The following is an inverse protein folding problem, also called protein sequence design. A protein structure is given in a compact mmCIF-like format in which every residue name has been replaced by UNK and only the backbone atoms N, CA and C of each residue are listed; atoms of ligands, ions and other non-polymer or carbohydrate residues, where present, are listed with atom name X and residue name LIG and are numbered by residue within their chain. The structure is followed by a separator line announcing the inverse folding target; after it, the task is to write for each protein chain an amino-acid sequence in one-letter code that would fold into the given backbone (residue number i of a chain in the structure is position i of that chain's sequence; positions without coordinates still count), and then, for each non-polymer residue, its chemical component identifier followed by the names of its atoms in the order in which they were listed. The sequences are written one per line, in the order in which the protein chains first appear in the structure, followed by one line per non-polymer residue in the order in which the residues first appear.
data_IF_687903299075
#
_entry.id   IF_687903299075
#
_cell.length_a   1.000
_cell.length_b   1.000
_cell.length_c   1.000
_cell.angle_alpha   90.00
_cell.angle_beta   90.00
_cell.angle_gamma   90.00
#
_symmetry.space_group_name_H-M   'P 1'
#
loop_
_entity.id
_entity.type
_entity.pdbx_description
1 polymer ?
#
# COMPACT_ATOMS: atom_id res chain seq x y z
N UNK A 1 -0.51 15.83 -23.78
CA UNK A 1 0.34 14.73 -23.81
C UNK A 1 0.02 14.38 -21.93
N UNK A 2 -0.17 12.89 -22.04
CA UNK A 2 -0.15 11.94 -20.32
C UNK A 2 1.02 12.24 -19.84
N UNK A 3 0.89 13.03 -18.78
CA UNK A 3 2.41 13.33 -17.91
C UNK A 3 2.77 12.40 -17.23
N UNK A 4 4.09 11.51 -17.65
CA UNK A 4 4.67 10.69 -16.71
C UNK A 4 5.27 11.50 -15.28
N UNK A 5 5.06 10.76 -14.15
CA UNK A 5 6.16 10.73 -12.84
C UNK A 5 7.50 10.84 -13.66
N UNK A 6 7.75 12.17 -12.75
CA UNK A 6 9.53 12.27 -12.29
C UNK A 6 10.00 11.28 -12.72
N UNK A 7 11.56 11.19 -12.90
CA UNK A 7 12.54 10.04 -12.00
C UNK A 7 12.41 10.21 -11.15
N UNK A 8 12.51 10.86 -10.29
CA UNK A 8 12.51 10.71 -8.88
C UNK A 8 11.50 10.25 -7.71
N UNK A 9 10.46 10.26 -8.27
CA UNK A 9 9.07 9.83 -7.98
C UNK A 9 9.64 7.82 -8.41
N UNK A 10 9.59 7.48 -9.47
CA UNK A 10 9.96 6.67 -9.95
C UNK A 10 10.91 5.51 -9.20
N UNK A 11 11.77 6.01 -8.86
CA UNK A 11 13.04 5.86 -8.14
C UNK A 11 12.71 5.40 -6.60
N UNK A 12 12.29 6.75 -6.20
CA UNK A 12 11.57 6.61 -4.92
C UNK A 12 10.56 5.34 -4.68
N UNK A 13 9.34 4.89 -5.60
CA UNK A 13 8.36 3.69 -5.55
C UNK A 13 9.08 2.58 -5.58
N UNK A 14 10.06 2.03 -7.00
CA UNK A 14 10.53 1.19 -6.90
C UNK A 14 11.43 0.75 -6.25
N UNK A 15 12.47 1.67 -5.41
CA UNK A 15 13.42 1.30 -4.39
C UNK A 15 12.89 0.95 -2.91
N UNK A 16 11.15 1.67 -2.89
CA UNK A 16 10.75 1.47 -1.60
C UNK A 16 10.40 -0.30 -1.49
N UNK A 17 9.43 -1.01 -3.10
CA UNK A 17 9.15 -2.02 -2.86
C UNK A 17 10.65 -3.13 -2.56
N UNK A 18 11.59 -2.60 -2.94
CA UNK A 18 12.55 -3.60 -2.67
C UNK A 18 12.99 -3.42 -0.87
N UNK A 19 12.74 -2.26 -0.34
CA UNK A 19 12.85 -2.13 0.75
C UNK A 19 11.70 -2.62 1.46
N UNK A 20 10.67 -3.10 1.27
CA UNK A 20 9.30 -3.47 1.49
C UNK A 20 9.62 -4.97 1.56
N UNK A 21 10.06 -5.48 0.67
CA UNK A 21 10.32 -7.30 0.32
C UNK A 21 11.10 -7.66 1.49
N UNK A 22 12.03 -6.84 1.88
CA UNK A 22 13.52 -7.24 2.42
C UNK A 22 13.06 -6.97 3.93
N UNK A 23 11.53 -6.28 4.45
CA UNK A 23 11.33 -6.37 5.89
C UNK A 23 10.34 -7.65 5.55
N UNK A 24 9.68 -7.86 4.45
CA UNK A 24 8.83 -9.51 4.40
C UNK A 24 9.96 -10.39 4.74
N UNK A 25 10.77 -10.54 4.16
CA UNK A 25 11.89 -11.52 3.97
C UNK A 25 12.59 -11.38 5.24
N UNK A 26 12.99 -10.64 6.12
CA UNK A 26 13.63 -10.68 7.55
C UNK A 26 12.88 -10.32 8.81
N UNK A 27 11.80 -10.54 8.47
CA UNK A 27 10.88 -10.14 9.53
C UNK A 27 10.84 -11.10 10.71
N UNK A 28 10.69 -11.34 11.83
CA UNK A 28 10.90 -11.82 12.83
C UNK A 28 9.88 -12.78 13.12
N UNK A 29 9.58 -14.12 12.65
CA UNK A 29 8.63 -15.23 13.14
C UNK A 29 8.19 -15.12 14.92
N UNK A 30 8.74 -14.89 15.62
CA UNK A 30 8.75 -15.45 17.28
C UNK A 30 9.25 -14.57 17.97
N UNK A 31 8.62 -13.65 18.77
CA UNK A 31 8.37 -12.73 19.94
C UNK A 31 10.00 -13.10 20.36
N UNK A 32 10.42 -14.13 20.86
CA UNK A 32 11.48 -14.48 21.78
C UNK A 32 12.69 -14.50 20.90
N UNK A 33 12.63 -14.37 19.44
CA UNK A 33 13.56 -13.67 18.23
C UNK A 33 14.29 -12.34 19.38
N UNK A 34 13.60 -11.82 19.77
CA UNK A 34 14.05 -10.28 20.30
C UNK A 34 14.70 -10.60 21.94
N UNK A 35 15.14 -11.90 22.07
CA UNK A 35 15.85 -11.80 23.21
C UNK A 35 17.31 -11.81 22.46
N UNK A 36 17.35 -11.64 21.31
CA UNK A 36 19.28 -11.72 20.47
C UNK A 36 18.72 -9.73 20.91
N UNK A 37 20.03 -9.18 21.86
CA UNK A 37 19.98 -7.59 21.04
C UNK A 37 20.49 -7.37 19.95
N UNK A 38 21.34 -7.87 19.52
CA UNK A 38 21.52 -7.66 17.93
C UNK A 38 20.52 -7.45 16.85
N UNK A 39 19.44 -8.37 16.98
CA UNK A 39 18.48 -8.48 16.25
C UNK A 39 16.89 -7.43 16.43
N UNK A 40 16.97 -7.37 17.88
CA UNK A 40 16.62 -6.02 18.73
C UNK A 40 16.64 -4.67 18.17
N UNK A 41 17.81 -4.75 18.14
CA UNK A 41 18.29 -3.41 18.11
C UNK A 41 18.71 -2.80 16.15
N UNK A 42 18.47 -4.18 15.49
CA UNK A 42 18.12 -4.53 14.23
C UNK A 42 17.13 -3.68 13.45
N UNK A 43 15.71 -4.55 14.20
CA UNK A 43 14.61 -4.07 13.97
C UNK A 43 14.62 -2.98 14.46
N UNK A 44 15.14 -1.95 15.47
CA UNK A 44 14.45 -0.50 15.47
C UNK A 44 15.20 0.07 14.47
N UNK A 45 16.28 -0.12 14.68
CA UNK A 45 16.97 0.69 13.15
C UNK A 45 16.45 0.80 11.71
N UNK A 46 15.74 -0.61 11.66
CA UNK A 46 15.33 -1.06 10.37
C UNK A 46 13.99 -0.42 10.25
N UNK A 47 12.89 -0.69 11.06
CA UNK A 47 11.79 0.10 11.70
C UNK A 47 11.72 1.72 11.41
N UNK A 48 12.69 2.31 12.19
CA UNK A 48 12.88 3.71 12.23
C UNK A 48 13.48 4.17 10.81
N UNK A 49 13.88 3.69 10.26
CA UNK A 49 14.12 4.01 8.64
C UNK A 49 13.56 3.81 7.79
N UNK A 50 12.64 2.91 8.00
CA UNK A 50 11.42 2.59 7.45
C UNK A 50 10.29 3.43 6.91
N UNK A 51 9.90 3.84 8.35
CA UNK A 51 8.92 5.17 9.02
C UNK A 51 9.46 6.12 7.88
N UNK A 52 10.70 6.60 8.64
CA UNK A 52 10.85 8.02 7.65
C UNK A 52 11.18 8.02 6.51
N UNK A 53 11.63 6.61 5.62
CA UNK A 53 11.84 6.65 4.25
C UNK A 53 9.89 6.90 3.63
N UNK A 54 9.08 6.18 4.22
CA UNK A 54 7.48 6.02 3.73
C UNK A 54 7.35 7.40 4.05
N UNK A 55 7.53 8.46 5.21
CA UNK A 55 6.81 9.63 5.72
C UNK A 55 7.59 10.70 4.17
N UNK A 56 8.89 10.22 3.87
CA UNK A 56 9.27 11.56 3.02
C UNK A 56 8.69 10.60 1.59
N UNK A 57 8.37 9.70 1.24
CA UNK A 57 7.80 9.11 0.43
C UNK A 57 6.60 9.74 0.04
N UNK A 58 5.55 9.70 0.88
CA UNK A 58 4.51 9.89 1.33
C UNK A 58 4.23 11.24 0.73
N UNK A 59 4.85 12.03 1.63
CA UNK A 59 5.18 13.88 1.34
C UNK A 59 5.41 14.10 -0.28
N UNK A 60 6.39 13.36 -0.69
CA UNK A 60 6.99 13.61 -2.14
C UNK A 60 6.11 12.88 -2.94
N UNK A 61 4.75 12.15 -2.79
CA UNK A 61 3.92 11.48 -3.73
C UNK A 61 2.41 12.36 -4.18
N UNK A 62 2.37 12.79 -2.85
CA UNK A 62 1.00 13.61 -2.32
C UNK A 62 0.60 14.03 -3.54
N UNK A 63 1.62 14.72 -4.26
CA UNK A 63 1.86 16.00 -4.95
C UNK A 63 1.22 15.86 -6.35
N UNK A 64 1.44 14.19 -6.68
CA UNK A 64 0.86 13.81 -7.85
C UNK A 64 -0.62 13.38 -7.57
N UNK A 65 -1.18 13.49 -9.10
CA UNK A 65 -2.83 12.95 -8.73
C UNK A 65 -3.07 11.69 -9.20
N UNK A 66 -3.79 11.23 -8.04
CA UNK A 66 -4.02 9.46 -8.65
C UNK A 66 -4.63 9.64 -10.37
N UNK A 67 -4.23 8.54 -10.64
CA UNK A 67 -4.08 8.45 -12.31
C UNK A 67 -3.28 9.46 -13.29
N UNK A 68 -2.39 9.82 -12.73
CA UNK A 68 -1.57 10.62 -13.71
C UNK A 68 -0.64 9.85 -14.76
N UNK A 69 -0.66 10.52 -15.92
CA UNK A 69 -0.72 9.99 -17.00
C UNK A 69 -1.69 9.10 -17.79
N UNK A 70 -3.15 9.44 -17.04
CA UNK A 70 -4.21 8.25 -18.14
C UNK A 70 -4.25 9.59 -19.35
N UNK A 71 -4.64 8.39 -20.63
CA UNK A 71 -4.62 8.85 -21.70
C UNK A 71 -6.06 8.66 -21.97
N UNK A 72 -6.78 8.11 -21.20
CA UNK A 72 -8.74 8.11 -21.85
C UNK A 72 -9.35 8.55 -19.96
N UNK A 73 -10.36 9.07 -20.10
CA UNK A 73 -10.98 10.02 -18.95
C UNK A 73 -11.42 8.87 -18.09
N UNK A 74 -10.91 9.02 -16.45
CA UNK A 74 -10.99 7.82 -15.90
C UNK A 74 -12.58 7.74 -14.66
N UNK A 75 -13.54 7.63 -14.77
CA UNK A 75 -14.98 7.34 -13.89
C UNK A 75 -14.42 7.89 -12.58
N UNK A 76 -15.41 8.50 -11.65
CA UNK A 76 -14.95 9.21 -10.79
C UNK A 76 -14.92 8.52 -9.35
N UNK A 77 -15.79 7.34 -9.67
CA UNK A 77 -15.93 6.13 -8.56
C UNK A 77 -14.27 5.71 -8.76
N UNK A 78 -14.13 5.01 -9.97
CA UNK A 78 -12.95 4.49 -9.88
C UNK A 78 -11.50 5.40 -9.68
N UNK A 79 -11.19 6.72 -9.92
CA UNK A 79 -10.77 7.55 -9.14
C UNK A 79 -10.12 7.79 -7.59
N UNK A 80 -11.99 7.74 -6.92
CA UNK A 80 -11.99 7.42 -5.83
C UNK A 80 -11.48 5.76 -5.13
N UNK A 81 -11.17 4.90 -5.83
CA UNK A 81 -11.15 3.54 -5.18
C UNK A 81 -9.78 3.64 -5.44
N UNK A 82 -8.75 4.08 -6.49
CA UNK A 82 -7.52 3.58 -6.37
C UNK A 82 -7.41 4.61 -5.36
N UNK A 83 -7.62 5.86 -5.20
CA UNK A 83 -6.75 6.73 -4.15
C UNK A 83 -6.89 6.44 -2.53
N UNK A 84 -8.24 5.75 -2.23
CA UNK A 84 -8.81 4.76 -1.31
C UNK A 84 -7.64 3.98 -1.17
N UNK A 85 -7.34 2.82 -2.00
CA UNK A 85 -6.35 1.91 -1.35
C UNK A 85 -4.97 2.52 -1.80
N UNK A 86 -4.54 3.86 -2.23
CA UNK A 86 -3.42 4.14 -2.33
C UNK A 86 -3.02 4.54 -0.67
N UNK A 87 -4.00 5.39 -0.37
CA UNK A 87 -4.29 5.84 1.20
C UNK A 87 -4.24 4.15 1.95
N UNK A 88 -5.29 3.41 2.08
CA UNK A 88 -5.25 2.31 2.83
C UNK A 88 -3.71 1.53 2.66
N UNK A 89 -2.75 1.81 1.84
CA UNK A 89 -1.81 1.09 1.47
C UNK A 89 -0.51 2.01 2.47
N UNK A 90 -0.26 3.41 2.48
CA UNK A 90 0.23 4.28 3.30
C UNK A 90 -0.04 4.53 4.76
N UNK A 91 -1.32 4.18 5.02
CA UNK A 91 -1.51 3.71 6.49
C UNK A 91 -1.22 2.31 6.94
N UNK A 92 -0.78 1.55 6.06
CA UNK A 92 -0.28 0.61 6.81
C UNK A 92 0.82 0.39 6.79
N UNK A 93 1.88 0.90 5.38
CA UNK A 93 3.04 0.60 5.69
C UNK A 93 3.96 1.85 7.00
N UNK A 94 2.51 3.00 7.25
CA UNK A 94 3.51 4.04 8.89
C UNK A 94 2.82 2.95 9.62
N UNK A 95 1.87 2.17 9.66
CA UNK A 95 1.48 1.57 11.16
C UNK A 95 2.67 0.30 11.23
N UNK A 96 2.56 -0.44 10.63
CA UNK A 96 3.90 -1.63 10.79
C UNK A 96 4.75 -1.05 11.41
N UNK A 97 5.90 -0.67 11.33
CA UNK A 97 6.61 0.28 11.84
C UNK A 97 6.67 0.97 13.09
N UNK A 98 5.34 1.28 12.82
CA UNK A 98 5.29 2.19 14.49
C UNK A 98 4.42 1.07 15.33
N UNK A 99 4.04 0.29 15.16
CA UNK A 99 4.07 -0.90 15.87
C UNK A 99 4.76 -1.88 16.26
N UNK A 100 5.60 -2.02 15.31
CA UNK A 100 7.16 -3.17 15.35
C UNK A 100 7.49 -1.96 16.62
N UNK A 101 8.10 -0.43 16.35
CA UNK A 101 8.40 -0.04 17.47
C UNK A 101 8.34 -0.05 18.72
N UNK A 102 6.56 0.14 19.01
CA UNK A 102 5.99 0.05 20.07
C UNK A 102 6.11 -1.51 20.51
N UNK A 103 6.36 -2.80 19.88
CA UNK A 103 6.34 -4.03 20.31
C UNK A 103 8.06 -4.19 21.12
N UNK A 104 8.92 -3.31 20.08
CA UNK A 104 10.32 -3.70 20.10
C UNK A 104 10.55 -2.55 21.73
N UNK A 105 10.15 -1.33 22.10
CA UNK A 105 9.67 -0.78 23.11
C UNK A 105 9.30 -1.50 24.51
N UNK A 106 8.17 -1.84 24.18
CA UNK A 106 7.33 -2.51 25.29
C UNK A 106 8.07 -4.34 25.81
N UNK A 107 8.71 -4.58 24.67
CA UNK A 107 9.85 -5.56 25.45
C UNK A 107 11.01 -5.40 25.66
N UNK A 108 11.60 -4.31 25.60
CA UNK A 108 12.70 -3.37 26.28
C UNK A 108 12.78 -3.35 27.74
N UNK A 109 11.37 -2.98 28.16
CA UNK A 109 10.77 -2.53 29.41
C UNK A 109 10.50 -3.96 30.07
N UNK A 110 10.44 -5.75 29.66
CA UNK A 110 10.23 -6.58 30.20
C UNK A 110 8.65 -6.97 30.01
N UNK A 111 8.05 -6.26 28.68
CA UNK A 111 6.97 -6.52 28.53
C UNK A 111 6.65 -7.45 27.63
N UNK A 112 5.98 -9.06 27.83
CA UNK A 112 6.13 -10.03 27.06
C UNK A 112 4.57 -10.81 26.96
N UNK A 113 4.20 -11.99 26.33
CA UNK A 113 3.34 -12.30 26.56
C UNK A 113 3.15 -12.99 27.92
N UNK A 114 3.90 -13.17 28.14
CA UNK A 114 3.40 -13.91 30.03
C UNK A 114 3.75 -12.94 30.77
N UNK A 115 3.96 -11.68 30.52
CA UNK A 115 3.75 -10.72 32.11
C UNK A 115 3.13 -10.52 32.79
N UNK A 116 1.81 -10.73 32.61
CA UNK A 116 0.79 -10.67 33.25
C UNK A 116 0.07 -12.05 33.30
N UNK A 117 0.36 -12.65 33.59
CA UNK A 117 -0.31 -14.67 33.70
C UNK A 117 -1.70 -14.57 33.75
N UNK A 118 -2.59 -13.75 34.61
CA UNK A 118 -3.61 -13.55 35.47
C UNK A 118 -4.74 -12.97 33.97
N UNK A 119 -4.41 -11.97 33.14
CA UNK A 119 -4.99 -11.00 32.51
C UNK A 119 -5.19 -12.14 31.35
N UNK A 120 -6.11 -11.87 30.41
CA UNK A 120 -7.07 -12.48 29.07
C UNK A 120 -6.24 -12.26 28.08
N UNK A 121 -5.65 -10.69 27.87
CA UNK A 121 -4.57 -10.15 26.83
C UNK A 121 -4.15 -8.89 27.76
N UNK A 122 -2.64 -9.25 27.90
CA UNK A 122 -1.56 -8.24 27.48
C UNK A 122 -1.20 -7.37 26.70
N UNK A 123 -0.87 -5.73 27.29
CA UNK A 123 -0.33 -4.45 26.06
C UNK A 123 -0.05 -5.71 24.88
N UNK A 124 0.99 -6.11 25.43
CA UNK A 124 1.92 -6.72 23.96
C UNK A 124 0.89 -7.74 23.06
N UNK A 125 -0.08 -8.62 23.14
CA UNK A 125 -1.14 -9.18 22.68
C UNK A 125 -1.25 -8.55 21.56
N UNK A 126 -2.20 -7.71 22.51
CA UNK A 126 -3.16 -6.42 21.56
C UNK A 126 -2.49 -5.98 20.37
N UNK A 127 -0.80 -4.78 20.78
CA UNK A 127 0.13 -4.90 19.55
C UNK A 127 0.56 -5.91 18.55
N UNK A 128 1.36 -6.92 19.44
CA UNK A 128 1.46 -8.04 18.23
C UNK A 128 0.30 -8.34 17.03
N UNK A 129 -1.09 -8.22 17.70
CA UNK A 129 -2.46 -9.03 16.98
C UNK A 129 -2.70 -7.56 16.12
N UNK A 130 -2.53 -6.40 16.81
CA UNK A 130 -2.33 -5.22 15.34
C UNK A 130 -1.68 -5.30 14.13
N UNK A 131 -0.01 -5.84 15.16
CA UNK A 131 1.06 -5.43 13.78
C UNK A 131 0.40 -6.42 12.30
N UNK A 132 0.26 -7.95 13.13
CA UNK A 132 0.33 -8.85 12.28
C UNK A 132 -1.45 -8.68 11.43
N UNK A 133 -2.20 -8.09 11.52
CA UNK A 133 -3.32 -7.56 11.00
C UNK A 133 -3.63 -6.68 9.81
N UNK A 134 -2.15 -5.87 10.46
CA UNK A 134 -1.92 -4.62 9.84
C UNK A 134 -1.03 -5.29 8.47
N UNK A 135 -0.57 -6.14 8.62
CA UNK A 135 0.82 -7.28 8.05
C UNK A 135 0.09 -7.30 6.85
N UNK A 136 -1.08 -8.61 7.12
CA UNK A 136 -2.20 -9.19 6.27
C UNK A 136 -2.83 -7.86 5.56
N UNK A 137 -3.32 -6.87 5.93
CA UNK A 137 -3.93 -6.05 5.10
C UNK A 137 -3.04 -5.18 4.22
N UNK A 138 -1.57 -5.10 4.41
CA UNK A 138 -0.78 -4.67 3.52
C UNK A 138 -0.11 -5.62 2.62
N UNK A 139 -0.43 -7.06 2.43
CA UNK A 139 -0.14 -7.66 1.60
C UNK A 139 -1.51 -7.78 0.53
N UNK A 140 -3.11 -7.49 1.09
CA UNK A 140 -3.66 -8.03 0.43
C UNK A 140 -4.00 -6.42 -0.43
N UNK A 141 -3.61 -5.21 0.08
CA UNK A 141 -3.47 -4.00 -0.56
C UNK A 141 -2.72 -4.09 -1.84
N UNK A 142 -1.49 -4.55 -1.65
CA UNK A 142 -0.42 -4.59 -2.75
C UNK A 142 -0.69 -5.61 -3.64
N UNK A 143 -1.69 -6.59 -3.20
CA UNK A 143 -1.74 -7.85 -4.38
C UNK A 143 -3.23 -7.08 -5.05
N UNK A 144 -4.15 -6.50 -4.59
CA UNK A 144 -4.66 -5.67 -5.52
C UNK A 144 -4.34 -4.63 -6.50
N UNK A 145 -3.39 -4.19 -5.29
CA UNK A 145 -2.39 -2.59 -6.52
C UNK A 145 -1.74 -3.04 -7.97
N UNK A 146 -1.14 -4.41 -7.17
CA UNK A 146 -0.34 -5.20 -8.60
C UNK A 146 -1.66 -5.22 -9.74
N UNK A 147 -2.35 -6.03 -9.43
CA UNK A 147 -3.27 -6.66 -9.85
C UNK A 147 -4.39 -5.42 -10.73
N UNK A 148 -4.30 -4.70 -10.20
CA UNK A 148 -5.40 -3.03 -11.33
C UNK A 148 -3.79 -2.32 -12.17
N UNK A 149 -2.68 -2.49 -11.35
CA UNK A 149 -1.68 -2.49 -12.63
C UNK A 149 -1.37 -2.71 -13.54
N UNK A 150 -1.52 -4.33 -13.16
CA UNK A 150 -1.10 -5.08 -14.89
C UNK A 150 -2.38 -5.09 -15.38
N UNK A 151 -3.57 -4.75 -14.57
CA UNK A 151 -5.08 -4.77 -15.94
C UNK A 151 -5.07 -3.17 -16.34
N UNK A 152 -4.53 -2.25 -15.98
CA UNK A 152 -4.39 -1.14 -16.32
C UNK A 152 -3.38 -0.97 -17.41
N UNK A 153 -2.42 -1.57 -17.84
CA UNK A 153 -1.08 -2.32 -18.77
C UNK A 153 -2.41 -2.89 -19.33
N UNK A 154 -3.61 -3.50 -19.64
CA UNK A 154 -3.71 -4.90 -20.14
C UNK A 154 -4.95 -3.75 -21.43
N UNK A 155 -5.15 -2.43 -20.49
CA UNK A 155 -5.85 -1.63 -20.96
C UNK A 155 -5.31 -0.63 -21.36
N UNK A 156 -4.23 -0.44 -21.74
CA UNK A 156 -3.17 0.48 -22.38
C UNK A 156 -3.33 1.95 -22.30
N UNK A 157 -3.87 2.67 -20.67
CA UNK A 157 -4.54 3.70 -20.57
C UNK A 157 -3.69 4.51 -20.05
N UNK A 158 -2.29 4.20 -19.84
CA UNK A 158 -1.18 5.02 -20.01
C UNK A 158 -0.95 5.27 -18.53
N UNK A 159 -1.36 4.77 -17.62
CA UNK A 159 -1.32 4.73 -16.08
C UNK A 159 0.33 4.11 -15.76
N UNK A 160 -0.17 2.76 -16.43
CA UNK A 160 1.13 1.61 -16.10
C UNK A 160 2.52 2.56 -16.64
N UNK A 161 2.64 3.15 -17.68
CA UNK A 161 3.53 3.85 -18.34
C UNK A 161 4.20 5.22 -17.57
N UNK A 162 3.20 5.50 -17.02
CA UNK A 162 3.58 6.84 -15.96
C UNK A 162 4.74 6.07 -14.62
N UNK A 163 4.63 5.45 -14.23
CA UNK A 163 5.16 4.51 -13.28
C UNK A 163 6.15 3.81 -13.61
N UNK A 164 6.47 2.86 -14.62
CA UNK A 164 7.65 2.23 -14.79
C UNK A 164 8.68 2.64 -16.00
N UNK A 165 9.93 2.46 -15.82
CA UNK A 165 10.82 2.95 -16.60
C UNK A 165 11.20 2.67 -17.84
N UNK A 166 10.84 1.00 -18.54
CA UNK A 166 11.64 0.76 -19.19
C UNK A 166 10.18 -0.07 -20.19
N UNK A 167 9.07 -0.61 -19.44
CA UNK A 167 7.55 -1.42 -19.85
C UNK A 167 6.68 -1.24 -20.32
N UNK A 168 6.59 0.12 -21.36
CA UNK A 168 5.74 1.13 -21.60
C UNK A 168 4.62 0.69 -22.28
N UNK A 169 3.41 0.84 -22.35
CA UNK A 169 2.39 0.51 -23.13
C UNK A 169 2.20 1.54 -24.77
N UNK A 170 1.83 0.95 -25.46
CA UNK A 170 2.36 0.88 -26.94
C UNK A 170 1.06 2.35 -26.89
N UNK A 171 -0.08 2.05 -26.56
CA UNK A 171 -1.74 2.76 -26.50
C UNK A 171 -2.49 2.34 -26.26
N UNK A 172 -3.43 2.51 -26.24
CA UNK A 172 -5.05 1.41 -25.95
C UNK A 172 -5.09 0.67 -26.75
N UNK A 173 -5.99 -0.53 -25.60
CA UNK A 173 -5.49 -1.74 -26.51
C UNK A 173 -6.56 -1.86 -27.40
N UNK A 174 -6.25 -2.66 -28.34
CA UNK A 174 -7.19 -2.85 -29.63
C UNK A 174 -8.37 -4.18 -29.36
N UNK A 175 -7.81 -5.13 -28.26
CA UNK A 175 -8.55 -6.20 -27.86
C UNK A 175 -10.35 -6.18 -27.52
N UNK A 176 -10.91 -6.93 -28.69
CA UNK A 176 -12.38 -6.49 -28.46
C UNK A 176 -13.21 -6.79 -26.86
N UNK A 177 -12.26 -7.67 -26.44
CA UNK A 177 -13.07 -8.51 -25.18
C UNK A 177 -12.33 -7.49 -24.23
N UNK A 178 -10.98 -6.68 -24.25
CA UNK A 178 -10.64 -5.68 -22.87
C UNK A 178 -11.58 -4.74 -23.07
N UNK A 179 -11.95 -4.11 -24.51
CA UNK A 179 -12.67 -2.90 -24.80
C UNK A 179 -13.99 -3.22 -24.15
N UNK A 180 -15.19 -4.16 -24.01
CA UNK A 180 -16.38 -4.68 -23.64
C UNK A 180 -16.03 -4.36 -21.94
N UNK A 181 -14.80 -5.61 -21.34
CA UNK A 181 -14.95 -4.97 -20.37
C UNK A 181 -14.71 -3.75 -19.31
N UNK A 182 -14.42 -3.11 -20.08
CA UNK A 182 -14.27 -1.78 -19.73
C UNK A 182 -15.45 -1.07 -19.80
N UNK A 183 -16.52 -0.91 -21.13
CA UNK A 183 -17.34 -0.73 -21.28
C UNK A 183 -18.13 -1.24 -19.85
N UNK A 184 -18.40 -2.15 -19.60
CA UNK A 184 -19.21 -2.48 -18.48
C UNK A 184 -18.74 -1.88 -17.62
N UNK A 185 -17.24 -2.27 -17.26
CA UNK A 185 -17.18 -1.51 -15.43
C UNK A 185 -17.40 0.19 -15.79
N UNK A 186 -17.50 1.09 -16.80
CA UNK A 186 -18.02 2.12 -17.00
C UNK A 186 -19.28 2.12 -16.38
N UNK A 187 -20.40 1.33 -17.21
CA UNK A 187 -21.72 1.28 -17.18
C UNK A 187 -21.59 0.55 -15.43
N UNK A 188 -21.01 0.09 -14.91
CA UNK A 188 -21.38 -0.47 -13.48
C UNK A 188 -20.97 1.10 -12.44
N UNK A 189 -20.45 1.92 -12.92
CA UNK A 189 -19.54 2.79 -11.93
C UNK A 189 -20.44 4.28 -11.90
N UNK A 190 -21.26 4.08 -13.30
CA UNK A 190 -22.30 4.76 -13.67
C UNK A 190 -23.47 5.28 -12.67
N UNK A 191 -23.76 3.72 -12.71
CA UNK A 191 -24.96 3.08 -11.65
C UNK A 191 -24.43 3.16 -10.16
N UNK A 192 -23.13 2.90 -9.75
CA UNK A 192 -22.96 3.16 -8.51
C UNK A 192 -22.95 5.10 -7.98
N UNK A 193 -22.27 5.84 -8.99
CA UNK A 193 -23.09 7.35 -8.95
C UNK A 193 -23.75 7.50 -9.39
N UNK A 194 -24.69 7.32 -9.68
CA UNK A 194 -26.14 7.92 -9.83
C UNK A 194 -27.05 7.26 -8.47
N UNK A 195 -26.87 6.12 -7.77
CA UNK A 195 -26.97 5.95 -6.64
C UNK A 195 -26.35 6.72 -5.31
N UNK A 196 -25.76 7.07 -5.41
CA UNK A 196 -24.96 8.35 -4.78
C UNK A 196 -25.51 9.45 -4.94
N UNK A 197 -25.68 9.90 -5.96
CA UNK A 197 -26.40 11.26 -6.54
C UNK A 197 -27.52 11.29 -6.22
N UNK A 198 -28.26 10.45 -6.30
CA UNK A 198 -29.77 10.30 -6.07
C UNK A 198 -29.97 10.55 -4.42
N UNK A 199 -29.43 9.73 -3.81
CA UNK A 199 -29.17 9.88 -2.18
C UNK A 199 -29.09 10.63 -1.66
N UNK A 200 -28.35 12.14 -2.37
CA UNK A 200 -28.10 13.61 -1.32
C UNK A 200 -29.08 14.50 -2.29
N UNK A 201 -30.04 13.97 -2.84
CA UNK A 201 -31.56 14.23 -3.22
C UNK A 201 -32.06 14.97 -2.40
N UNK A 202 -32.54 13.80 -1.45
CA UNK A 202 -33.68 13.33 -0.06
C UNK A 202 -32.96 13.95 0.99
#
# INVERSE_FOLDING_TARGET
MPTSHTKLAKFIHWTFILLYLYGIVKQVNELEDLEDNQLLLFEIAFATMFLIIVILRYSYMRRFKTFQGATEPVHIVHYYFARIVHRAMYACFILLPLTGLIIAGLYSQGYTVNATPDEEQTIMDVVLDLHGAVADLSYMLILLHIAAAIYSRIKGEGVWSSMVPVLKEAGPSQNKIVQRIAEYENMAYEKISDLFSSKDSD
#
